data_IF_988056407903
#
_entry.id   IF_988056407903
#
_cell.length_a   1.000
_cell.length_b   1.000
_cell.length_c   1.000
_cell.angle_alpha   90.00
_cell.angle_beta   90.00
_cell.angle_gamma   90.00
#
_symmetry.space_group_name_H-M   'P 1'
#
loop_
_entity.id
_entity.type
_entity.pdbx_description
1 polymer ?
#
# COMPACT_ATOMS: atom_id res chain seq x y z
N UNK A 1 29.73 -4.94 -9.89
CA UNK A 1 28.67 -4.12 -9.75
C UNK A 1 27.96 -5.08 -8.44
N UNK A 2 28.00 -4.04 -7.59
CA UNK A 2 27.12 -4.68 -6.36
C UNK A 2 26.04 -4.33 -6.47
N UNK A 3 24.92 -5.24 -6.45
CA UNK A 3 23.34 -4.79 -6.22
C UNK A 3 23.05 -3.84 -4.91
N UNK A 4 22.47 -2.23 -5.51
CA UNK A 4 21.79 -1.56 -4.32
C UNK A 4 21.19 -2.29 -3.14
N UNK A 5 21.95 -2.54 -2.25
CA UNK A 5 21.12 -2.72 -0.49
C UNK A 5 19.62 -2.15 -1.32
N UNK A 6 18.84 -2.37 -0.31
CA UNK A 6 16.92 -2.75 -0.54
C UNK A 6 17.03 -1.18 0.80
N UNK A 7 16.08 -0.93 0.15
CA UNK A 7 15.56 0.02 1.34
C UNK A 7 14.88 -0.26 2.35
N UNK A 8 15.18 0.28 3.47
CA UNK A 8 14.12 -0.47 5.04
C UNK A 8 12.96 -0.77 4.66
N UNK A 9 11.66 0.24 4.33
CA UNK A 9 10.76 0.00 3.57
C UNK A 9 10.32 -1.08 2.68
N UNK A 10 11.30 -1.56 1.86
CA UNK A 10 10.98 -2.33 0.70
C UNK A 10 11.58 -3.62 1.66
N UNK A 11 12.27 -4.15 2.60
CA UNK A 11 12.13 -5.00 3.54
C UNK A 11 11.23 -5.28 4.01
N UNK A 12 10.65 -4.05 5.14
CA UNK A 12 9.87 -4.48 5.88
C UNK A 12 8.75 -4.77 5.13
N UNK A 13 8.08 -4.41 3.94
CA UNK A 13 7.06 -4.59 3.33
C UNK A 13 7.30 -5.79 2.28
N UNK A 14 8.11 -6.50 2.14
CA UNK A 14 8.44 -7.81 1.37
C UNK A 14 8.34 -9.06 2.93
N UNK A 15 8.36 -8.86 4.26
CA UNK A 15 8.16 -9.10 4.80
C UNK A 15 6.93 -9.86 5.32
N UNK A 16 6.24 -8.04 5.63
CA UNK A 16 4.47 -8.43 5.63
C UNK A 16 4.37 -9.10 4.49
N UNK A 17 3.95 -9.21 3.26
CA UNK A 17 3.45 -10.08 2.39
C UNK A 17 4.20 -11.18 1.83
N UNK A 18 5.17 -11.87 2.89
CA UNK A 18 5.94 -12.93 2.54
C UNK A 18 4.60 -14.27 2.40
N UNK A 19 3.72 -14.30 3.04
CA UNK A 19 3.01 -15.26 3.00
C UNK A 19 1.77 -15.34 2.29
N UNK A 20 1.29 -13.94 1.49
CA UNK A 20 0.69 -13.94 0.30
C UNK A 20 0.47 -14.46 -0.96
N UNK A 21 -0.15 -14.83 -1.35
CA UNK A 21 -0.65 -15.41 -2.82
C UNK A 21 0.27 -14.66 -3.70
N UNK A 22 1.74 -15.35 -4.42
CA UNK A 22 2.42 -15.36 -5.23
C UNK A 22 2.10 -13.71 -6.11
N UNK A 23 0.75 -14.06 -6.96
CA UNK A 23 0.63 -12.67 -7.52
C UNK A 23 -0.12 -11.78 -7.08
N UNK A 24 -0.40 -11.46 -5.95
CA UNK A 24 -0.68 -10.36 -5.04
C UNK A 24 0.65 -9.81 -4.38
N UNK A 25 1.51 -10.65 -3.72
CA UNK A 25 2.60 -10.26 -3.30
C UNK A 25 3.57 -9.71 -4.47
N UNK A 26 3.24 -10.30 -5.60
CA UNK A 26 4.12 -9.48 -6.85
C UNK A 26 3.29 -7.93 -7.17
N UNK A 27 1.91 -7.68 -7.07
CA UNK A 27 1.71 -6.53 -7.31
C UNK A 27 1.90 -5.90 -6.37
N UNK A 28 1.55 -5.78 -4.87
CA UNK A 28 1.98 -5.06 -3.98
C UNK A 28 3.44 -4.87 -3.79
N UNK A 29 4.62 -5.59 -4.08
CA UNK A 29 5.99 -5.05 -4.04
C UNK A 29 5.93 -3.99 -5.46
N UNK A 30 5.42 -4.45 -6.54
CA UNK A 30 5.57 -3.48 -7.29
C UNK A 30 5.18 -2.03 -7.01
N UNK A 31 3.86 -1.74 -6.82
CA UNK A 31 2.88 -0.50 -6.45
C UNK A 31 3.64 -0.11 -5.48
N UNK A 32 4.62 -0.51 -4.67
CA UNK A 32 5.24 0.10 -3.07
C UNK A 32 6.70 0.16 -4.03
N UNK A 33 7.20 -0.06 -4.98
CA UNK A 33 8.46 -0.20 -5.61
C UNK A 33 8.90 1.58 -5.57
N UNK A 34 7.96 2.56 -5.58
CA UNK A 34 8.66 3.91 -5.71
C UNK A 34 8.28 4.61 -4.18
N UNK A 35 8.30 3.77 -3.37
CA UNK A 35 7.67 4.44 -1.59
C UNK A 35 9.57 4.85 -1.98
N UNK A 36 9.85 6.13 -1.58
CA UNK A 36 10.78 6.27 -0.94
C UNK A 36 11.05 6.57 0.56
N UNK A 37 12.21 6.28 1.16
CA UNK A 37 12.51 7.03 2.60
C UNK A 37 12.18 8.09 2.80
N UNK A 38 11.91 9.09 2.04
CA UNK A 38 11.72 10.91 2.37
C UNK A 38 10.35 10.69 2.99
N UNK A 39 9.23 9.88 2.26
CA UNK A 39 7.72 9.89 3.01
C UNK A 39 7.73 8.93 3.79
N UNK A 40 6.47 9.62 5.25
CA UNK A 40 6.31 8.11 6.19
C UNK A 40 5.61 7.22 5.58
N UNK A 41 6.19 5.67 6.08
CA UNK A 41 6.07 4.60 5.03
C UNK A 41 4.14 4.77 4.95
N UNK A 42 3.45 5.13 6.79
CA UNK A 42 1.99 4.90 6.60
C UNK A 42 1.16 5.70 5.13
N UNK A 43 1.85 7.07 5.45
CA UNK A 43 1.28 7.82 4.26
C UNK A 43 1.88 7.19 2.30
N UNK A 44 2.70 7.25 2.03
CA UNK A 44 3.18 6.20 1.14
C UNK A 44 2.65 4.88 0.78
N UNK A 45 2.45 4.07 1.56
CA UNK A 45 1.86 2.79 1.52
C UNK A 45 -0.05 3.31 1.24
N UNK A 46 -0.58 4.10 1.84
CA UNK A 46 -1.68 5.03 1.31
C UNK A 46 -1.93 5.41 0.02
N UNK A 47 -0.76 6.07 -0.13
CA UNK A 47 -0.86 6.39 -1.80
C UNK A 47 -1.19 5.78 -2.47
N UNK A 48 -0.31 4.28 -3.00
CA UNK A 48 0.20 3.43 -3.61
C UNK A 48 -1.67 2.10 -3.42
N UNK A 49 -1.97 2.46 -2.21
CA UNK A 49 -3.23 1.86 -1.93
C UNK A 49 -4.53 2.45 -2.94
N UNK A 50 -4.66 3.59 -2.94
CA UNK A 50 -5.31 4.42 -3.91
C UNK A 50 -5.38 4.51 -5.37
N UNK A 51 -4.10 4.67 -5.39
CA UNK A 51 -3.50 4.83 -7.14
C UNK A 51 -4.31 2.84 -7.48
N UNK A 52 -4.03 2.26 -6.91
CA UNK A 52 -4.57 0.72 -7.37
C UNK A 52 -5.77 0.55 -7.36
N UNK A 53 -6.54 1.40 -6.17
CA UNK A 53 -7.96 1.51 -6.03
C UNK A 53 -8.56 1.88 -7.41
N UNK A 54 -8.03 3.26 -7.91
CA UNK A 54 -7.95 4.23 -9.15
C UNK A 54 -7.87 3.21 -10.48
N UNK A 55 -7.17 2.57 -10.18
CA UNK A 55 -6.98 1.28 -11.32
C UNK A 55 -8.04 0.48 -11.64
N UNK A 56 -8.56 -0.12 -10.56
CA UNK A 56 -9.72 -1.23 -10.34
C UNK A 56 -10.92 -0.29 -10.58
N UNK A 57 -11.35 1.16 -10.50
CA UNK A 57 -12.71 1.87 -10.75
C UNK A 57 -12.70 2.30 -12.13
N UNK A 58 -11.33 2.42 -12.92
CA UNK A 58 -11.29 2.69 -14.43
C UNK A 58 -11.58 1.85 -15.29
N UNK A 59 -11.90 0.37 -14.74
CA UNK A 59 -11.85 -0.61 -15.54
C UNK A 59 -12.72 -1.73 -15.23
N UNK A 60 -14.07 -1.51 -14.97
CA UNK A 60 -14.87 -2.33 -14.16
C UNK A 60 -14.98 -3.35 -14.59
N UNK A 61 -15.07 -3.88 -15.74
CA UNK A 61 -15.24 -5.07 -16.79
C UNK A 61 -14.85 -5.89 -16.74
N UNK A 62 -13.22 -6.22 -16.03
CA UNK A 62 -12.28 -6.80 -16.62
C UNK A 62 -11.94 -7.66 -15.13
N UNK A 63 -11.58 -8.97 -15.43
CA UNK A 63 -10.91 -9.54 -14.35
C UNK A 63 -9.77 -9.65 -13.52
N UNK A 64 -9.44 -8.74 -13.96
CA UNK A 64 -7.95 -7.85 -13.57
C UNK A 64 -8.60 -6.38 -12.58
N UNK A 65 -9.27 -6.24 -12.43
CA UNK A 65 -9.85 -5.33 -10.86
C UNK A 65 -9.61 -6.21 -9.67
N UNK A 66 -9.93 -7.72 -9.67
CA UNK A 66 -9.84 -8.61 -8.55
C UNK A 66 -8.66 -7.77 -8.09
N UNK A 67 -7.73 -8.60 -8.62
CA UNK A 67 -6.18 -8.20 -8.51
C UNK A 67 -5.94 -6.61 -8.27
N UNK A 68 -6.59 -5.57 -8.75
CA UNK A 68 -6.03 -4.37 -8.31
C UNK A 68 -7.09 -3.74 -7.22
N UNK A 69 -7.96 -4.57 -6.66
CA UNK A 69 -8.68 -4.08 -5.63
C UNK A 69 -8.08 -5.03 -4.28
N UNK A 70 -7.63 -6.36 -4.07
CA UNK A 70 -7.12 -6.96 -3.32
C UNK A 70 -5.50 -6.10 -3.08
N UNK A 71 -5.13 -6.10 -4.23
CA UNK A 71 -4.01 -4.92 -3.97
C UNK A 71 -3.97 -3.69 -3.28
N UNK A 72 -5.01 -3.14 -3.78
CA UNK A 72 -5.46 -1.35 -2.41
C UNK A 72 -5.72 -1.96 -1.25
N UNK A 73 -6.39 -3.16 -1.07
CA UNK A 73 -6.30 -3.30 0.51
C UNK A 73 -5.78 -3.92 0.89
N UNK A 74 -4.99 -4.41 0.63
CA UNK A 74 -3.44 -4.73 1.21
C UNK A 74 -2.36 -3.75 1.76
N UNK A 75 -2.73 -3.04 0.65
CA UNK A 75 -1.81 -1.52 0.84
C UNK A 75 -2.22 -0.43 1.97
N UNK A 76 -3.48 -0.63 1.80
CA UNK A 76 -4.68 0.19 3.03
C UNK A 76 -3.77 -0.38 4.15
N UNK A 77 -4.06 -2.17 4.42
CA UNK A 77 -3.75 -2.44 5.76
C UNK A 77 -2.52 -2.42 5.96
N UNK A 78 -1.58 -2.06 5.30
CA UNK A 78 -0.29 -2.35 5.56
C UNK A 78 0.16 -1.03 5.72
N UNK A 79 -0.49 0.27 5.64
CA UNK A 79 -0.63 1.49 5.90
C UNK A 79 -0.73 1.80 7.31
N UNK A 80 -2.30 1.41 7.49
CA UNK A 80 -2.61 1.25 9.32
C UNK A 80 -2.00 0.48 10.35
N UNK A 81 -0.73 -0.75 9.91
CA UNK A 81 -0.06 -1.64 10.53
C UNK A 81 1.12 -0.74 10.66
N UNK A 82 1.75 -0.07 9.51
CA UNK A 82 3.02 0.59 9.68
C UNK A 82 3.08 1.64 11.11
N UNK A 83 1.42 2.83 10.87
CA UNK A 83 0.79 3.44 11.49
C UNK A 83 0.78 2.98 12.81
N UNK A 84 0.33 1.77 13.10
CA UNK A 84 -0.15 1.15 14.51
C UNK A 84 1.52 0.46 15.06
N UNK A 85 1.95 0.74 14.52
CA UNK A 85 3.71 0.20 14.86
C UNK A 85 4.39 1.12 14.90
N UNK A 86 4.40 2.48 14.60
CA UNK A 86 5.51 3.68 14.93
C UNK A 86 4.37 4.74 15.79
N UNK A 87 3.19 4.64 15.77
CA UNK A 87 2.50 5.87 16.59
C UNK A 87 1.27 5.32 16.72
N UNK A 88 0.71 4.49 17.32
CA UNK A 88 -0.42 3.77 17.55
C UNK A 88 -1.60 4.75 18.48
N UNK A 89 -1.11 5.54 19.51
CA UNK A 89 -1.92 6.79 19.78
C UNK A 89 -2.94 7.39 18.21
N UNK A 90 -2.21 7.78 17.49
CA UNK A 90 -2.54 8.49 16.26
C UNK A 90 -3.73 7.66 14.92
N UNK A 91 -3.40 6.29 15.22
CA UNK A 91 -4.47 5.00 13.89
C UNK A 91 -5.60 5.86 14.09
N UNK A 92 -6.51 5.88 14.83
CA UNK A 92 -7.94 6.24 14.49
C UNK A 92 -7.60 7.89 13.57
N UNK A 93 -7.33 8.54 14.16
CA UNK A 93 -6.88 10.27 13.41
C UNK A 93 -6.28 9.86 12.10
N UNK A 94 -5.19 8.76 11.73
CA UNK A 94 -4.71 8.08 10.33
C UNK A 94 -5.97 8.05 9.65
N UNK A 95 -6.58 6.41 10.27
CA UNK A 95 -7.90 6.55 9.30
C UNK A 95 -9.03 6.98 9.23
N UNK A 96 -9.53 8.04 9.74
CA UNK A 96 -10.31 9.17 9.54
C UNK A 96 -10.09 10.25 8.28
N UNK A 97 -8.26 10.28 8.33
CA UNK A 97 -7.70 10.94 7.05
C UNK A 97 -8.04 9.92 5.71
N UNK A 98 -7.87 8.90 6.29
CA UNK A 98 -7.80 7.92 4.78
C UNK A 98 -9.38 7.80 4.25
N UNK A 99 -10.10 8.21 5.03
CA UNK A 99 -11.62 7.59 4.67
C UNK A 99 -12.22 9.18 3.87
N UNK A 100 -11.43 10.57 4.50
CA UNK A 100 -11.92 11.67 3.88
C UNK A 100 -11.08 11.87 2.58
N UNK A 101 -10.00 11.60 2.79
CA UNK A 101 -8.79 11.60 1.44
C UNK A 101 -9.69 10.96 0.29
N UNK A 102 -10.35 9.70 0.30
CA UNK A 102 -11.15 8.41 -0.38
C UNK A 102 -12.59 9.49 -1.07
N UNK A 103 -12.95 10.08 0.11
CA UNK A 103 -14.61 10.73 -0.35
C UNK A 103 -13.69 12.41 -1.37
N UNK A 104 -12.71 12.52 -1.06
CA UNK A 104 -12.66 13.96 -1.83
C UNK A 104 -12.15 13.46 -3.23
N UNK A 105 -11.62 12.05 -3.05
CA UNK A 105 -11.72 11.54 -4.76
C UNK A 105 -12.19 10.88 -5.30
N UNK A 106 -13.56 10.67 -4.68
CA UNK A 106 -14.80 10.06 -5.71
C UNK A 106 -15.92 10.95 -6.32
#
# INVERSE_FOLDING_TARGET
>A
MTPPVPARSEVWIADQVREAPAELRRQVLRDSAAITETDPLPDALAGAGWSALGRALARPSDRSVALDLLTADALITLALLAQAEEHPEDLGQFAERLVAVHSARA
#
